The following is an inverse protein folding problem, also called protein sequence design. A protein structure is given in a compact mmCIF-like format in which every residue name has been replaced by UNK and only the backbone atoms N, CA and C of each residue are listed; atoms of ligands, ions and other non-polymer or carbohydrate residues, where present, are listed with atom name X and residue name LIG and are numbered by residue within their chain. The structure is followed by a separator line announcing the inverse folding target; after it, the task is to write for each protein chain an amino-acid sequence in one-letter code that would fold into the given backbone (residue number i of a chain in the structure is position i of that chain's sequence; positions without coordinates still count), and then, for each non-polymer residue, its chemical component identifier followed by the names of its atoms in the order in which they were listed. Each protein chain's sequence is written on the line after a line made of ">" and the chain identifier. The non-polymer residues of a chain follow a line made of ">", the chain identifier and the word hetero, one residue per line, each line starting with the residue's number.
data_IF_676020456020
#
_entry.id   IF_676020456020
#
_cell.length_a   1.000
_cell.length_b   1.000
_cell.length_c   1.000
_cell.angle_alpha   90.00
_cell.angle_beta   90.00
_cell.angle_gamma   90.00
#
_symmetry.space_group_name_H-M   'P 1'
#
loop_
_entity.id
_entity.type
_entity.pdbx_description
1 polymer ?
#
# COMPACT_ATOMS: atom_id res chain seq x y z
N UNK A 1 13.88 -13.30 -17.24
CA UNK A 1 12.74 -13.44 -16.02
C UNK A 1 11.85 -12.11 -16.29
N UNK A 2 10.70 -12.48 -15.95
CA UNK A 2 9.14 -11.44 -15.79
C UNK A 2 9.96 -10.35 -15.16
N UNK A 3 9.50 -9.19 -15.40
CA UNK A 3 9.84 -7.69 -15.34
C UNK A 3 8.63 -7.68 -14.33
N UNK A 4 9.37 -7.50 -12.97
CA UNK A 4 8.68 -6.84 -12.34
C UNK A 4 7.32 -5.77 -12.22
N UNK A 5 7.74 -5.25 -13.34
CA UNK A 5 6.60 -4.38 -13.33
C UNK A 5 5.65 -4.37 -14.68
N UNK A 6 5.78 -5.43 -15.26
CA UNK A 6 4.69 -6.74 -16.55
C UNK A 6 3.36 -5.99 -15.95
N UNK A 7 2.77 -5.83 -16.27
CA UNK A 7 1.28 -5.16 -15.99
C UNK A 7 0.19 -6.16 -16.15
N UNK A 8 0.19 -7.49 -16.98
CA UNK A 8 -0.25 -8.74 -16.44
C UNK A 8 -0.14 -9.38 -15.26
N UNK A 9 1.46 -9.17 -14.59
CA UNK A 9 2.17 -10.21 -13.38
C UNK A 9 1.48 -8.79 -12.48
N UNK A 10 1.31 -8.07 -12.10
CA UNK A 10 0.82 -6.58 -11.47
C UNK A 10 -1.06 -7.15 -11.70
N UNK A 11 -1.64 -7.00 -12.34
CA UNK A 11 -3.11 -7.71 -12.53
C UNK A 11 -3.27 -8.70 -11.68
N UNK A 12 -2.69 -9.96 -11.85
CA UNK A 12 -2.59 -11.43 -11.37
C UNK A 12 -2.34 -11.37 -9.98
N UNK A 13 -1.41 -10.32 -9.65
CA UNK A 13 -1.34 -10.63 -7.95
C UNK A 13 -2.46 -10.01 -7.49
N UNK A 14 -3.03 -8.37 -8.06
CA UNK A 14 -3.95 -7.98 -7.60
C UNK A 14 -4.97 -8.57 -7.67
N UNK A 15 -5.24 -9.53 -8.30
CA UNK A 15 -6.75 -10.66 -8.29
C UNK A 15 -6.75 -11.37 -7.37
N UNK A 16 -5.41 -12.18 -7.49
CA UNK A 16 -4.95 -12.89 -6.08
C UNK A 16 -4.81 -12.77 -4.97
N UNK A 17 -4.89 -11.43 -4.22
CA UNK A 17 -4.48 -10.96 -3.26
C UNK A 17 -6.15 -10.44 -2.97
N UNK A 18 -7.03 -10.00 -4.13
CA UNK A 18 -8.57 -9.67 -3.67
C UNK A 18 -9.24 -11.02 -3.47
N UNK A 19 -8.84 -12.00 -4.02
CA UNK A 19 -9.46 -12.75 -3.67
C UNK A 19 -9.03 -13.81 -2.43
N UNK A 20 -7.82 -13.80 -1.81
CA UNK A 20 -7.30 -14.14 -0.74
C UNK A 20 -8.08 -13.41 0.56
N UNK A 21 -8.24 -12.11 0.42
CA UNK A 21 -8.97 -11.16 1.54
C UNK A 21 -10.06 -10.60 1.03
N UNK A 22 -11.27 -10.86 0.31
CA UNK A 22 -12.80 -10.44 -0.05
C UNK A 22 -13.18 -9.33 0.56
N UNK A 23 -12.65 -9.36 2.34
CA UNK A 23 -12.83 -8.18 3.03
C UNK A 23 -12.63 -6.99 2.65
N UNK A 24 -11.58 -7.09 2.10
CA UNK A 24 -10.94 -5.54 1.60
C UNK A 24 -11.18 -5.14 0.64
N UNK A 25 -10.87 -3.60 0.94
CA UNK A 25 -11.78 -2.92 -0.41
C UNK A 25 -10.69 -2.95 -1.60
N UNK A 26 -10.83 -2.99 -2.71
CA UNK A 26 -10.35 -2.98 -3.63
C UNK A 26 -8.82 -1.95 -3.74
N UNK A 27 -8.88 -0.56 -3.56
CA UNK A 27 -7.95 0.32 -3.09
C UNK A 27 -7.27 -0.02 -2.25
N UNK A 28 -7.68 -0.62 -1.04
CA UNK A 28 -7.15 -1.00 0.01
C UNK A 28 -5.77 -1.89 -0.20
N UNK A 29 -6.58 -3.25 -1.41
CA UNK A 29 -6.10 -4.20 -1.82
C UNK A 29 -4.60 -3.83 -2.69
N UNK A 30 -5.28 -2.85 -3.51
CA UNK A 30 -3.75 -2.31 -4.46
C UNK A 30 -2.84 -1.34 -3.86
N UNK A 31 -3.61 -0.28 -2.66
CA UNK A 31 -2.25 -0.01 -1.58
C UNK A 31 -1.17 -1.03 -0.98
N UNK A 32 -1.81 -1.94 -0.66
CA UNK A 32 -0.88 -2.56 0.04
C UNK A 32 -0.08 -3.78 -1.18
N UNK A 33 -0.33 -4.09 -2.26
CA UNK A 33 -0.04 -4.33 -3.18
C UNK A 33 1.38 -3.17 -3.25
N UNK A 34 1.15 -2.42 -3.81
CA UNK A 34 2.18 -1.33 -3.87
C UNK A 34 2.94 -0.80 -2.60
N UNK A 35 2.80 -1.00 -1.61
CA UNK A 35 3.45 -1.30 -0.77
C UNK A 35 4.55 -2.12 -0.49
N UNK A 36 4.15 -3.58 -0.53
CA UNK A 36 4.89 -4.86 -0.97
C UNK A 36 5.92 -4.59 -2.15
N UNK A 37 5.40 -4.07 -2.91
CA UNK A 37 6.52 -3.90 -3.64
C UNK A 37 7.68 -2.61 -3.70
N UNK A 38 7.27 -2.09 -2.60
CA UNK A 38 8.31 -1.06 -2.68
C UNK A 38 9.66 -1.13 -1.48
N UNK A 39 10.72 -1.60 -2.12
CA UNK A 39 12.16 -1.35 -1.55
C UNK A 39 12.13 -0.50 0.29
N UNK A 40 11.93 0.40 0.05
CA UNK A 40 11.27 0.97 1.32
C UNK A 40 10.44 0.61 2.80
N UNK A 41 9.68 -0.27 2.03
CA UNK A 41 8.27 -0.80 2.90
C UNK A 41 9.00 -1.10 4.18
N UNK A 42 9.86 -1.90 4.02
CA UNK A 42 10.66 -2.40 5.16
C UNK A 42 11.07 -2.13 6.26
N UNK A 43 12.08 -1.16 5.63
CA UNK A 43 13.25 -0.49 6.35
C UNK A 43 12.65 0.65 7.16
N UNK A 44 12.28 1.61 6.44
CA UNK A 44 11.51 3.26 6.70
C UNK A 44 10.30 3.79 6.37
N UNK A 45 9.45 2.27 5.75
CA UNK A 45 8.08 2.54 5.51
C UNK A 45 7.82 3.40 4.28
N UNK A 46 6.46 3.38 3.35
CA UNK A 46 6.64 4.07 2.46
C UNK A 46 5.44 5.61 2.95
N UNK A 47 5.63 6.26 2.41
CA UNK A 47 4.97 7.67 2.46
C UNK A 47 3.60 7.61 1.47
N UNK A 48 2.65 8.24 2.33
CA UNK A 48 1.26 8.13 1.60
C UNK A 48 1.04 8.95 0.24
N UNK A 49 2.14 9.96 0.61
CA UNK A 49 1.85 10.71 -0.40
C UNK A 49 2.61 10.48 -1.84
N UNK A 50 3.69 9.53 -1.58
CA UNK A 50 4.59 9.12 -2.79
C UNK A 50 3.38 8.15 -3.47
N UNK A 51 2.79 7.62 -2.78
CA UNK A 51 1.81 5.91 -3.18
C UNK A 51 0.98 7.17 -4.04
N UNK A 52 0.12 8.23 -3.46
CA UNK A 52 -0.47 9.01 -4.23
C UNK A 52 -0.45 9.81 -5.72
N UNK A 53 0.99 10.11 -6.01
CA UNK A 53 1.68 10.16 -6.79
C UNK A 53 1.77 9.18 -7.45
N UNK A 54 2.40 8.06 -6.73
CA UNK A 54 2.89 6.88 -7.73
C UNK A 54 1.86 6.22 -8.69
N UNK A 55 0.60 5.91 -7.76
CA UNK A 55 -1.10 5.70 -8.23
C UNK A 55 -1.88 6.74 -8.82
N UNK A 56 -1.60 7.66 -9.17
CA UNK A 56 -2.76 8.87 -9.39
C UNK A 56 -3.84 8.37 -8.96
N UNK A 57 -3.99 8.44 -7.58
CA UNK A 57 -5.33 8.63 -7.20
C UNK A 57 -5.51 9.89 -5.57
N UNK A 58 -5.92 9.84 -5.54
CA UNK A 58 -6.60 11.33 -4.85
C UNK A 58 -5.66 10.68 -3.02
N UNK A 59 -5.00 11.36 -2.78
CA UNK A 59 -4.10 11.58 -1.30
C UNK A 59 -5.05 11.27 -0.14
N UNK A 60 -6.03 11.61 -0.07
CA UNK A 60 -7.79 11.20 1.04
C UNK A 60 -8.04 9.40 0.99
N UNK A 61 -8.18 9.36 -0.27
CA UNK A 61 -8.44 8.04 -0.94
C UNK A 61 -7.67 7.09 -0.90
N UNK A 62 -6.43 7.54 -0.45
CA UNK A 62 -4.98 6.75 -0.21
C UNK A 62 -4.95 6.89 1.60
N UNK A 63 -5.24 7.46 2.26
CA UNK A 63 -5.24 7.96 3.71
C UNK A 63 -6.31 6.90 4.19
N UNK A 64 -7.47 6.89 3.59
CA UNK A 64 -8.39 6.37 3.95
C UNK A 64 -8.17 4.74 3.68
N UNK A 65 -7.77 4.15 2.89
CA UNK A 65 -7.12 2.61 2.40
C UNK A 65 -6.01 2.47 3.45
N UNK A 66 -5.00 3.32 3.91
CA UNK A 66 -4.25 3.31 4.55
C UNK A 66 -4.54 2.77 6.34
N UNK A 67 -5.62 3.71 6.13
CA UNK A 67 -6.80 3.16 7.92
C UNK A 67 -7.19 2.25 7.81
N UNK A 68 -7.71 1.97 7.18
CA UNK A 68 -8.18 0.08 6.66
C UNK A 68 -6.94 -1.45 6.80
N UNK A 69 -6.56 -0.47 5.82
CA UNK A 69 -5.29 -1.28 6.20
C UNK A 69 -4.46 -1.55 7.69
N UNK A 70 -4.48 -0.80 8.51
CA UNK A 70 -4.03 -0.31 9.69
C UNK A 70 -4.73 -1.18 10.85
N UNK A 71 -6.66 -0.48 10.74
CA UNK A 71 -7.04 -1.16 11.67
C UNK A 71 -6.95 -2.82 11.19
N UNK A 72 -6.99 -3.59 9.67
CA UNK A 72 -6.85 -4.88 9.58
C UNK A 72 -5.40 -5.66 9.94
N UNK A 73 -4.28 -4.37 10.46
CA UNK A 73 -2.82 -5.28 11.22
C UNK A 73 -2.10 -5.22 9.74
N UNK A 74 -2.16 -4.90 8.64
CA UNK A 74 -1.72 -5.25 7.47
C UNK A 74 -0.61 -4.10 7.53
N UNK A 75 -0.63 -3.20 7.93
CA UNK A 75 0.61 -2.14 8.18
C UNK A 75 0.44 -1.55 9.35
N UNK A 76 1.21 -1.01 9.42
CA UNK A 76 1.60 0.05 10.65
C UNK A 76 1.67 1.45 9.94
N UNK A 77 0.65 2.68 10.26
CA UNK A 77 0.55 3.63 9.98
C UNK A 77 1.16 4.79 10.93
N UNK A 78 2.00 5.57 10.28
CA UNK A 78 3.39 6.95 11.57
C UNK A 78 3.04 7.73 10.76
N UNK A 79 3.06 8.82 11.43
CA UNK A 79 3.29 10.47 10.91
C UNK A 79 4.31 10.30 10.60
N UNK A 80 4.21 11.07 9.18
CA UNK A 80 5.74 10.89 8.18
C UNK A 80 6.67 11.85 8.95
N UNK A 81 6.01 13.22 9.53
CA UNK A 81 6.86 14.38 10.08
C UNK A 81 6.50 15.75 9.57
N UNK A 82 6.76 17.02 10.37
CA UNK A 82 6.74 18.08 10.08
C UNK A 82 5.14 18.45 10.03
N UNK A 83 4.55 19.27 9.25
CA UNK A 83 3.20 20.09 9.24
C UNK A 83 2.68 18.96 7.84
N UNK A 84 3.08 18.41 7.41
CA UNK A 84 2.06 17.03 6.31
C UNK A 84 1.38 16.32 7.17
N UNK A 85 -0.09 16.00 6.16
CA UNK A 85 -0.70 15.15 6.76
C UNK A 85 -0.83 13.77 6.24
N UNK A 86 0.60 13.70 5.78
CA UNK A 86 0.85 12.50 5.17
C UNK A 86 1.25 11.09 6.63
N UNK A 87 0.94 10.28 6.03
CA UNK A 87 1.80 8.92 6.80
C UNK A 87 2.51 7.89 5.83
N UNK A 88 3.33 7.12 6.87
CA UNK A 88 4.48 6.36 6.64
C UNK A 88 3.47 5.04 6.75
N UNK A 89 3.54 4.36 5.91
CA UNK A 89 2.98 3.03 5.83
C UNK A 89 4.48 2.14 5.86
N UNK A 90 4.08 1.18 7.25
CA UNK A 90 5.40 0.52 7.81
C UNK A 90 5.04 -1.18 7.18
N UNK A 91 5.29 -2.22 7.13
CA UNK A 91 4.97 -4.03 6.84
C UNK A 91 5.22 -4.21 7.90
N UNK A 92 4.39 -5.23 8.77
CA UNK A 92 4.98 -5.88 9.49
C UNK A 92 5.93 -6.58 9.39
N UNK A 93 6.77 -7.46 10.55
CA UNK A 93 7.90 -8.13 10.04
C UNK A 93 7.49 -9.69 10.21
N UNK A 94 6.08 -9.67 10.19
CA UNK A 94 5.66 -11.39 9.85
C UNK A 94 4.75 -11.51 8.42
N UNK A 95 4.89 -10.63 7.41
CA UNK A 95 4.25 -10.61 6.27
C UNK A 95 5.42 -11.13 5.00
#
# INVERSE_FOLDING_TARGET
>A
MPDPLDPETLQRRLVALQAEHPELDPLAVLVLLAVRQSDAARESGVSTALMSRRLGIEHALIRRAAAELEAGGWVTATPAGGASPALRLILPATC
#
